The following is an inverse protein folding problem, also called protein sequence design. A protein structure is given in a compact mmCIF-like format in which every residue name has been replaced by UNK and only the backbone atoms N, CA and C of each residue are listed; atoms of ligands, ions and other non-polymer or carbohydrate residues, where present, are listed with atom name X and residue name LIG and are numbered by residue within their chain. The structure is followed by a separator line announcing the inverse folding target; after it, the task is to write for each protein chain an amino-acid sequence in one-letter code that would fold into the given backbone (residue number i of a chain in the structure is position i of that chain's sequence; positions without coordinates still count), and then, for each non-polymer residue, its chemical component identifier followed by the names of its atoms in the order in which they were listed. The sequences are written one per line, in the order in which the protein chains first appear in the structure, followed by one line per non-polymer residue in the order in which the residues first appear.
data_IF_734091625014
#
_entry.id   IF_734091625014
#
_cell.length_a   1.000
_cell.length_b   1.000
_cell.length_c   1.000
_cell.angle_alpha   90.00
_cell.angle_beta   90.00
_cell.angle_gamma   90.00
#
_symmetry.space_group_name_H-M   'P 1'
#
loop_
_entity.id
_entity.type
_entity.pdbx_description
1 polymer ?
#
# COMPACT_ATOMS: atom_id res chain seq x y z
N UNK A 1 -5.07 13.06 7.57
CA UNK A 1 -3.93 13.72 7.17
C UNK A 1 -2.75 13.03 7.56
N UNK A 2 -1.74 12.90 6.45
CA UNK A 2 -0.64 11.84 6.58
C UNK A 2 0.08 12.08 7.13
N UNK A 3 0.86 11.80 8.53
CA UNK A 3 2.13 11.78 9.06
C UNK A 3 2.27 10.54 10.23
N UNK A 4 2.92 10.90 11.14
CA UNK A 4 3.85 10.04 12.40
C UNK A 4 2.49 9.53 13.65
N UNK A 5 2.71 8.78 14.38
CA UNK A 5 1.34 8.31 15.72
C UNK A 5 2.29 9.12 16.40
N UNK A 6 1.41 9.81 17.36
CA UNK A 6 1.66 10.91 18.97
C UNK A 6 2.54 9.71 19.32
N UNK A 7 3.55 10.65 20.07
CA UNK A 7 4.39 9.80 20.55
C UNK A 7 5.87 8.80 20.16
N UNK A 8 5.65 8.90 18.29
CA UNK A 8 6.85 8.14 17.85
C UNK A 8 8.24 8.32 18.36
N UNK A 9 8.58 7.04 18.39
CA UNK A 9 9.97 6.92 19.29
C UNK A 9 11.07 7.29 18.26
N UNK A 10 11.11 7.16 17.16
CA UNK A 10 12.25 7.56 16.05
C UNK A 10 11.79 8.91 15.17
N UNK A 11 11.83 10.37 15.98
CA UNK A 11 11.66 11.39 15.50
C UNK A 11 12.29 12.31 14.38
N UNK A 12 13.81 11.31 14.13
CA UNK A 12 14.73 11.65 13.07
C UNK A 12 13.90 11.12 12.13
N UNK A 13 13.89 9.91 12.41
CA UNK A 13 13.29 8.76 11.17
C UNK A 13 11.66 8.43 11.19
N UNK A 14 10.75 9.27 11.28
CA UNK A 14 9.55 8.70 11.85
C UNK A 14 8.83 7.78 11.21
N UNK A 15 8.11 6.88 11.43
CA UNK A 15 7.14 5.65 10.50
C UNK A 15 6.05 6.08 10.40
N UNK A 16 5.43 5.67 9.54
CA UNK A 16 4.33 5.09 9.07
C UNK A 16 3.97 3.63 9.69
N UNK A 17 2.56 3.12 10.17
CA UNK A 17 2.27 1.86 9.86
C UNK A 17 1.27 1.46 9.41
N UNK A 18 1.38 -0.11 8.54
CA UNK A 18 0.28 -0.44 8.39
C UNK A 18 0.21 -1.63 8.79
N UNK A 19 -1.14 -2.52 8.60
CA UNK A 19 -1.33 -3.50 9.38
C UNK A 19 -1.88 -3.95 7.94
N UNK A 20 -1.93 -5.39 7.70
CA UNK A 20 -2.50 -5.93 6.56
C UNK A 20 -2.58 -7.42 6.45
N UNK A 21 -4.03 -8.28 6.41
CA UNK A 21 -4.18 -9.39 6.59
C UNK A 21 -3.25 -10.43 5.64
N UNK A 22 -2.67 -11.16 6.03
CA UNK A 22 -2.16 -11.80 5.69
C UNK A 22 -2.47 -12.51 3.99
N UNK A 23 -3.52 -12.95 4.39
CA UNK A 23 -4.43 -13.65 2.75
C UNK A 23 -4.31 -12.50 2.01
N UNK A 24 -4.61 -11.11 2.25
CA UNK A 24 -4.69 -9.89 1.46
C UNK A 24 -3.25 -9.59 0.77
N UNK A 25 -2.11 -9.70 1.39
CA UNK A 25 -1.02 -9.91 1.24
C UNK A 25 -0.62 -11.04 0.42
N UNK A 26 -0.88 -12.01 0.57
CA UNK A 26 -0.66 -12.91 -0.34
C UNK A 26 -1.26 -12.53 -2.55
N UNK A 27 -2.56 -12.02 -2.04
CA UNK A 27 -3.11 -11.49 -3.08
C UNK A 27 -2.67 -10.46 -3.40
N UNK A 28 -2.17 -9.58 -3.21
CA UNK A 28 -0.92 -8.48 -3.59
C UNK A 28 -0.12 -8.92 -4.34
N UNK A 29 0.89 -10.12 -3.45
CA UNK A 29 2.20 -10.96 -3.70
C UNK A 29 1.63 -11.58 -5.09
N UNK A 30 0.57 -12.34 -5.31
CA UNK A 30 0.34 -13.10 -6.83
C UNK A 30 -0.54 -12.10 -8.31
N UNK A 31 -0.24 -11.02 -8.03
CA UNK A 31 -0.82 -10.15 -8.18
C UNK A 31 -0.23 -9.82 -9.81
N UNK A 32 -0.22 -9.89 -10.98
CA UNK A 32 0.81 -9.84 -12.34
C UNK A 32 0.58 -8.13 -12.72
N UNK A 33 1.01 -7.67 -12.00
CA UNK A 33 1.47 -6.05 -12.53
C UNK A 33 2.45 -5.33 -12.07
N UNK A 34 3.29 -4.37 -12.21
CA UNK A 34 3.99 -3.67 -11.90
C UNK A 34 3.46 -3.16 -10.63
N UNK A 35 4.06 -3.41 -9.49
CA UNK A 35 3.80 -2.26 -8.67
C UNK A 35 4.25 -1.94 -7.77
N UNK A 36 4.22 -0.39 -7.75
CA UNK A 36 5.21 -0.10 -6.55
C UNK A 36 4.87 0.09 -5.27
N UNK A 37 5.40 0.75 -4.19
CA UNK A 37 5.16 0.67 -3.23
C UNK A 37 4.06 2.31 -2.91
N UNK A 38 4.29 2.72 -3.42
CA UNK A 38 2.70 3.60 -3.71
C UNK A 38 1.32 3.40 -4.16
N UNK A 39 1.62 2.34 -4.90
CA UNK A 39 -0.02 1.63 -5.21
C UNK A 39 -0.56 0.81 -4.49
N UNK A 40 0.46 -0.15 -3.32
CA UNK A 40 -0.27 -0.17 -2.25
C UNK A 40 -0.45 0.59 -1.17
N UNK A 41 0.39 1.75 -1.14
CA UNK A 41 0.38 3.30 0.09
C UNK A 41 -1.30 3.61 -0.30
N UNK A 42 -1.40 3.71 -1.73
CA UNK A 42 -2.87 4.27 -2.32
C UNK A 42 -4.24 3.67 -1.98
N UNK A 43 -3.63 2.11 -1.84
CA UNK A 43 -4.86 1.13 -0.69
C UNK A 43 -5.49 1.19 0.13
N UNK A 44 -4.54 2.23 0.94
CA UNK A 44 -4.66 1.93 2.02
C UNK A 44 -5.77 2.73 3.09
N UNK A 45 -6.14 2.66 4.01
CA UNK A 45 -7.29 3.41 4.51
C UNK A 45 -6.80 3.68 5.76
N UNK A 46 -6.61 5.07 6.66
CA UNK A 46 -6.09 5.94 7.34
C UNK A 46 -6.91 5.31 8.70
N UNK A 47 -6.47 4.66 9.31
CA UNK A 47 -7.29 4.26 10.88
C UNK A 47 -7.47 5.68 11.56
N UNK A 48 -5.95 6.04 12.17
CA UNK A 48 -5.17 7.19 12.93
C UNK A 48 -4.16 7.83 12.61
N UNK A 49 -4.40 9.01 12.73
CA UNK A 49 -2.52 9.52 12.54
C UNK A 49 -1.62 8.66 12.67
N UNK A 50 -0.36 8.47 11.04
CA UNK A 50 0.23 7.57 11.11
C UNK A 50 0.04 6.00 11.32
N UNK A 51 -1.05 5.58 11.06
CA UNK A 51 -1.24 3.76 10.90
C UNK A 51 -2.93 4.47 10.34
N UNK A 52 -2.45 3.04 9.45
CA UNK A 52 -3.78 2.45 8.31
C UNK A 52 -3.81 1.38 8.32
N UNK A 53 -4.44 0.71 7.72
CA UNK A 53 -4.82 -1.07 7.18
C UNK A 53 -4.84 -0.93 5.44
N UNK A 54 -4.88 -1.61 5.22
CA UNK A 54 -4.56 -2.22 3.56
C UNK A 54 -6.03 -3.58 3.63
N UNK A 55 -6.81 -2.67 3.42
CA UNK A 55 -8.05 -4.55 3.26
C UNK A 55 -8.51 -4.53 1.84
N UNK A 56 -8.32 -3.78 1.14
CA UNK A 56 -8.63 -3.43 -0.47
C UNK A 56 -7.50 -4.94 -1.08
N UNK A 57 -8.39 -5.61 -1.93
CA UNK A 57 -7.38 -6.22 -2.72
C UNK A 57 -6.64 -5.68 -4.29
N UNK A 58 -5.83 -6.25 -4.57
CA UNK A 58 -5.35 -5.26 -5.66
C UNK A 58 -6.60 -4.53 -7.08
N UNK A 59 -7.24 -5.54 -7.03
CA UNK A 59 -8.78 -5.42 -8.12
C UNK A 59 -9.85 -4.71 -7.58
N UNK A 60 -9.89 -4.67 -6.11
CA UNK A 60 -10.96 -3.62 -5.33
C UNK A 60 -10.45 -2.23 -5.34
N UNK A 61 -8.97 -1.95 -5.54
CA UNK A 61 -8.27 -1.10 -5.57
C UNK A 61 -8.30 -0.40 -7.15
N UNK A 62 -8.86 -1.02 -8.01
CA UNK A 62 -8.81 -0.76 -9.49
C UNK A 62 -7.64 -0.97 -9.94
N UNK A 63 -6.67 -1.77 -9.66
CA UNK A 63 -5.76 -2.53 -10.46
C UNK A 63 -6.66 -3.74 -11.51
N UNK A 64 -5.80 -3.69 -12.73
CA UNK A 64 -5.86 -4.69 -13.69
C UNK A 64 -4.80 -5.38 -14.08
N UNK A 65 -4.87 -6.61 -14.01
CA UNK A 65 -3.90 -7.13 -14.12
C UNK A 65 -3.40 -7.18 -15.86
N UNK A 66 -1.89 -6.80 -16.05
CA UNK A 66 -0.87 -6.98 -16.97
C UNK A 66 -0.33 -8.27 -17.33
N UNK A 67 0.46 -9.00 -17.10
CA UNK A 67 1.17 -10.14 -16.60
C UNK A 67 2.59 -9.97 -17.00
N UNK A 68 2.68 -8.20 -16.88
CA UNK A 68 3.66 -7.13 -17.15
C UNK A 68 3.90 -7.08 -15.43
N UNK A 69 4.86 -7.72 -14.42
CA UNK A 69 5.49 -7.19 -13.46
C UNK A 69 7.03 -5.92 -13.34
N UNK A 70 7.12 -6.25 -14.56
CA UNK A 70 8.31 -4.88 -14.78
C UNK A 70 8.37 -3.85 -15.64
N UNK A 71 7.66 -3.72 -16.44
CA UNK A 71 7.13 -2.53 -17.43
C UNK A 71 6.43 -1.38 -16.18
N UNK A 72 6.70 -0.29 -16.04
CA UNK A 72 5.73 0.65 -15.64
C UNK A 72 4.94 0.85 -16.07
N UNK A 73 3.37 1.21 -16.36
CA UNK A 73 2.47 1.53 -17.26
C UNK A 73 2.43 2.90 -17.35
N UNK A 74 2.16 3.33 -18.66
CA UNK A 74 2.73 5.15 -19.21
C UNK A 74 1.38 5.81 -18.08
N UNK A 75 1.69 7.07 -17.68
CA UNK A 75 0.11 7.35 -16.97
C UNK A 75 -0.18 7.10 -15.83
N UNK A 76 0.52 6.09 -14.98
CA UNK A 76 0.03 5.50 -13.85
C UNK A 76 1.36 6.04 -12.85
N UNK A 77 0.98 6.62 -11.86
CA UNK A 77 1.95 7.72 -11.09
C UNK A 77 1.34 6.76 -9.65
#
# INVERSE_FOLDING_TARGET
MSGWPEGEKFQEMPFHYNIQPLLNMQNWMRFRVYLSILTILRARTEIEKGFSKVEKTPQESGLVESNDIVTKPKGQW
#
